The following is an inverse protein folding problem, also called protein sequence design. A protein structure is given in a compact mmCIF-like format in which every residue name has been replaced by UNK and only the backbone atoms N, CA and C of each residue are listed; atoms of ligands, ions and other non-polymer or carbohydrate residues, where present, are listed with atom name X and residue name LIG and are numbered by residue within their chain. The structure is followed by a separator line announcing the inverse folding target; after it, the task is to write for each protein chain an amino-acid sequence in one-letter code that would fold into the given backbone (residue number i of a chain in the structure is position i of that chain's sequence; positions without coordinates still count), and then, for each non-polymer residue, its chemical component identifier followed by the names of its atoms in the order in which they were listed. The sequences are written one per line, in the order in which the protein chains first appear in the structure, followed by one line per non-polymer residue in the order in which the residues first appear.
data_IF_194687526237
#
_entry.id   IF_194687526237
#
_cell.length_a   1.000
_cell.length_b   1.000
_cell.length_c   1.000
_cell.angle_alpha   90.00
_cell.angle_beta   90.00
_cell.angle_gamma   90.00
#
_symmetry.space_group_name_H-M   'P 1'
#
loop_
_entity.id
_entity.type
_entity.pdbx_description
1 polymer ?
#
# COMPACT_ATOMS: atom_id res chain seq x y z
N UNK A 1 9.12 8.84 -3.79
CA UNK A 1 9.07 10.87 -4.91
C UNK A 1 8.59 11.56 -4.20
N UNK A 2 8.86 12.64 -4.26
CA UNK A 2 8.47 13.51 -2.96
C UNK A 2 7.01 14.28 -3.82
N UNK A 3 6.18 14.19 -2.57
CA UNK A 3 4.67 15.45 -3.35
C UNK A 3 4.90 16.19 -4.25
N UNK A 4 4.70 17.07 -4.95
CA UNK A 4 4.52 18.62 -5.38
C UNK A 4 3.89 18.90 -4.49
N UNK A 5 4.56 20.34 -4.18
CA UNK A 5 4.13 21.70 -3.54
C UNK A 5 3.01 22.22 -3.60
N UNK A 6 2.60 23.33 -3.19
CA UNK A 6 1.17 24.14 -3.80
C UNK A 6 2.21 24.63 -4.69
N UNK A 7 2.75 25.48 -4.51
CA UNK A 7 4.08 25.94 -5.94
C UNK A 7 4.46 25.41 -7.02
N UNK A 8 4.95 24.19 -6.64
CA UNK A 8 5.12 22.97 -8.17
C UNK A 8 4.33 23.50 -8.81
N UNK A 9 3.16 23.24 -8.24
CA UNK A 9 2.00 22.18 -8.97
C UNK A 9 1.16 24.07 -9.86
N UNK A 10 1.20 24.92 -9.20
CA UNK A 10 0.67 26.08 -9.79
C UNK A 10 1.90 26.43 -11.11
N UNK A 11 3.46 26.42 -10.73
CA UNK A 11 4.05 26.39 -11.77
C UNK A 11 3.40 25.55 -13.18
N UNK A 12 3.79 24.15 -12.62
CA UNK A 12 3.03 23.27 -13.66
C UNK A 12 1.51 23.62 -14.32
N UNK A 13 0.92 24.48 -13.65
CA UNK A 13 -0.11 24.62 -14.61
C UNK A 13 -1.36 23.45 -14.18
N UNK A 14 -1.08 22.93 -12.80
CA UNK A 14 -1.66 21.60 -13.07
C UNK A 14 -2.51 22.33 -11.50
N UNK A 15 -4.08 22.06 -11.23
CA UNK A 15 -5.18 22.32 -10.31
C UNK A 15 -5.13 20.90 -9.49
N UNK A 16 -5.62 20.46 -8.14
CA UNK A 16 -6.01 19.54 -7.56
C UNK A 16 -5.45 18.31 -7.50
N UNK A 17 -5.50 16.92 -7.40
CA UNK A 17 -4.47 16.03 -7.41
C UNK A 17 -4.11 15.29 -8.54
N UNK A 18 -3.03 15.75 -8.10
CA UNK A 18 -1.59 15.39 -9.03
C UNK A 18 -1.35 14.17 -9.13
N UNK A 19 -1.29 12.76 -9.38
CA UNK A 19 -0.68 11.23 -9.38
C UNK A 19 0.70 11.21 -9.27
N UNK A 20 1.11 11.19 -7.99
CA UNK A 20 2.72 11.12 -7.79
C UNK A 20 3.44 9.78 -8.67
N UNK A 21 4.13 9.74 -9.77
CA UNK A 21 4.70 8.41 -10.26
C UNK A 21 4.94 7.22 -9.36
N UNK A 22 5.22 6.20 -9.62
CA UNK A 22 4.82 5.22 -8.49
C UNK A 22 4.13 4.70 -7.57
N UNK A 23 3.18 5.89 -7.27
CA UNK A 23 1.49 5.84 -6.07
C UNK A 23 1.59 4.55 -6.26
N UNK A 24 0.81 4.17 -7.17
CA UNK A 24 0.15 3.12 -7.14
C UNK A 24 0.61 1.54 -6.66
N UNK A 25 1.98 1.27 -6.45
CA UNK A 25 2.57 0.64 -5.70
C UNK A 25 1.99 0.21 -4.40
N UNK A 26 2.35 1.71 -3.90
CA UNK A 26 1.62 1.86 -2.43
C UNK A 26 0.31 0.88 -1.97
N UNK A 27 -0.75 2.25 -3.27
CA UNK A 27 -2.27 2.02 -2.87
C UNK A 27 -2.44 0.23 -3.56
N UNK A 28 -1.53 -0.32 -4.05
CA UNK A 28 -2.14 -1.64 -4.45
C UNK A 28 -1.78 -2.62 -3.22
N UNK A 29 -0.12 -2.22 -2.58
CA UNK A 29 0.05 -3.30 -1.23
C UNK A 29 -1.11 -2.82 -0.66
N UNK A 30 -1.27 -1.53 0.08
CA UNK A 30 -2.73 -1.57 0.75
C UNK A 30 -3.98 -1.87 0.63
N UNK A 31 -4.23 -1.95 -0.42
CA UNK A 31 -5.63 -2.82 -1.21
C UNK A 31 -5.40 -4.79 -0.77
N UNK A 32 -4.30 -4.71 -0.72
CA UNK A 32 -4.09 -6.76 -0.55
C UNK A 32 -4.06 -6.71 1.01
N UNK A 33 -3.53 -5.66 1.68
CA UNK A 33 -3.52 -5.81 3.44
C UNK A 33 -5.30 -5.55 3.56
N UNK A 34 -5.84 -5.05 3.04
CA UNK A 34 -7.48 -4.60 3.06
C UNK A 34 -8.18 -6.01 3.56
N UNK A 35 -7.55 -6.91 2.70
CA UNK A 35 -8.28 -8.53 3.00
C UNK A 35 -8.16 -8.79 3.64
N UNK A 36 -7.05 -8.69 4.95
CA UNK A 36 -6.74 -9.10 6.16
C UNK A 36 -7.69 -8.37 7.24
N UNK A 37 -8.30 -9.12 7.72
CA UNK A 37 -9.04 -8.31 8.82
C UNK A 37 -8.36 -8.01 10.39
N UNK A 38 -7.35 -8.91 10.22
CA UNK A 38 -6.80 -8.85 11.81
C UNK A 38 -5.96 -7.10 11.52
N UNK A 39 -5.60 -6.99 10.10
CA UNK A 39 -4.85 -5.39 9.80
C UNK A 39 -5.62 -4.17 9.83
N UNK A 40 -6.75 -4.58 9.62
CA UNK A 40 -7.80 -3.65 8.70
C UNK A 40 -9.42 -3.08 10.10
N UNK A 41 -9.43 -4.10 11.16
CA UNK A 41 -10.83 -4.22 11.70
C UNK A 41 -9.97 -4.32 12.94
N UNK A 42 -9.36 -5.36 13.20
CA UNK A 42 -9.02 -6.01 14.17
C UNK A 42 -8.25 -5.32 15.39
N UNK A 43 -7.08 -5.00 14.58
CA UNK A 43 -5.66 -4.50 14.69
C UNK A 43 -5.11 -5.20 16.02
N UNK A 44 -3.91 -5.67 15.64
CA UNK A 44 -2.92 -6.12 16.60
C UNK A 44 -2.60 -5.52 18.15
N UNK A 45 -2.80 -5.76 19.26
CA UNK A 45 -2.47 -5.54 20.35
C UNK A 45 -0.50 -4.76 20.29
N UNK A 46 0.33 -5.58 19.78
CA UNK A 46 1.35 -4.91 19.82
C UNK A 46 1.97 -4.99 18.41
N UNK A 47 3.28 -3.85 18.06
CA UNK A 47 3.16 -3.66 17.06
C UNK A 47 3.97 -5.02 15.92
N UNK A 48 4.53 -5.82 17.09
CA UNK A 48 5.55 -7.53 16.75
C UNK A 48 4.35 -8.19 16.27
N UNK A 49 3.08 -7.77 16.78
CA UNK A 49 2.06 -8.69 16.10
C UNK A 49 1.74 -8.29 14.91
N UNK A 50 1.52 -6.78 14.86
CA UNK A 50 0.92 -6.37 13.52
C UNK A 50 1.99 -6.06 12.80
N UNK A 51 3.65 -6.22 12.92
CA UNK A 51 4.18 -6.76 11.56
C UNK A 51 4.41 -8.13 11.22
N UNK A 52 4.16 -8.97 12.05
CA UNK A 52 4.19 -10.38 11.95
C UNK A 52 3.13 -10.93 10.91
N UNK A 53 1.39 -10.38 11.26
CA UNK A 53 0.71 -10.06 10.11
C UNK A 53 0.75 -9.63 8.92
N UNK A 54 1.05 -8.16 8.74
CA UNK A 54 1.67 -7.79 7.49
C UNK A 54 2.66 -8.62 6.40
N UNK A 55 4.08 -9.15 7.07
CA UNK A 55 4.76 -9.96 6.82
C UNK A 55 3.93 -11.31 6.41
N UNK A 56 3.14 -12.11 7.12
CA UNK A 56 2.22 -13.38 6.61
C UNK A 56 0.84 -12.77 5.40
N UNK A 57 0.46 -11.29 5.24
CA UNK A 57 -0.12 -10.99 3.76
C UNK A 57 0.38 -11.12 3.02
N UNK A 58 1.51 -10.47 2.34
CA UNK A 58 2.46 -10.72 1.89
C UNK A 58 2.90 -12.13 0.87
N UNK A 59 3.53 -12.95 2.18
CA UNK A 59 3.80 -14.15 2.08
C UNK A 59 2.58 -15.12 1.17
N UNK A 60 1.41 -15.41 1.92
CA UNK A 60 0.44 -15.62 1.34
C UNK A 60 -0.08 -14.64 -0.14
N UNK A 61 0.15 -13.63 -0.09
CA UNK A 61 0.30 -13.43 -1.65
C UNK A 61 1.33 -14.14 -2.76
N UNK A 62 2.53 -14.19 -2.26
CA UNK A 62 3.29 -14.63 -2.84
C UNK A 62 3.44 -16.23 -3.20
N UNK A 63 2.78 -16.82 -2.10
CA UNK A 63 2.61 -18.43 -2.38
C UNK A 63 1.16 -18.47 -3.19
N UNK A 64 0.15 -17.91 -3.56
CA UNK A 64 -0.89 -17.94 -4.47
C UNK A 64 -0.27 -17.45 -5.33
N UNK A 65 0.46 -16.17 -6.14
CA UNK A 65 1.34 -16.14 -7.54
C UNK A 65 2.04 -17.41 -7.90
N UNK A 66 2.87 -18.02 -7.12
CA UNK A 66 3.50 -19.16 -7.40
C UNK A 66 2.47 -20.29 -7.40
N UNK A 67 1.85 -20.35 -7.21
CA UNK A 67 0.50 -21.70 -7.13
C UNK A 67 0.02 -20.94 -8.58
N UNK A 68 -0.25 -20.21 -9.31
CA UNK A 68 -1.27 -19.81 -10.59
C UNK A 68 0.31 -19.61 -11.76
N UNK A 69 1.27 -19.32 -11.01
CA UNK A 69 2.39 -19.32 -12.34
C UNK A 69 2.84 -20.86 -12.70
N UNK A 70 2.65 -21.48 -11.70
CA UNK A 70 2.95 -22.92 -11.31
C UNK A 70 1.74 -23.84 -12.58
#
# INVERSE_FOLDING_TARGET
SPKPSKAEKAAAGKSGFVPVATRWVIERSNAWMERCKSLTKNFERTLVHAKAQMDFCFVRLMLKRLAANA
#
